data_IF_890222603993
#
_entry.id   IF_890222603993
#
_cell.length_a   1.000
_cell.length_b   1.000
_cell.length_c   1.000
_cell.angle_alpha   90.00
_cell.angle_beta   90.00
_cell.angle_gamma   90.00
#
_symmetry.space_group_name_H-M   'P 1'
#
loop_
_entity.id
_entity.type
_entity.pdbx_description
1 polymer ?
#
# COMPACT_ATOMS: atom_id res chain seq x y z
N UNK A 1 -1.89 2.58 -3.02
CA UNK A 1 -0.05 1.96 -2.78
C UNK A 1 -0.79 1.97 -1.66
N UNK A 2 -1.05 0.21 -0.83
CA UNK A 2 -1.23 0.31 0.44
C UNK A 2 0.38 0.71 1.20
N UNK A 3 -0.26 1.71 2.51
CA UNK A 3 1.02 1.44 3.36
C UNK A 3 0.89 1.61 4.79
N UNK A 4 1.74 0.95 5.62
CA UNK A 4 0.90 0.59 6.91
C UNK A 4 1.63 1.64 7.48
N UNK A 5 0.59 2.37 8.30
CA UNK A 5 0.40 3.83 8.49
C UNK A 5 1.74 4.11 9.84
N UNK A 6 2.89 4.99 9.94
CA UNK A 6 3.46 4.97 10.96
C UNK A 6 3.95 6.34 11.33
N UNK A 7 4.50 6.60 12.25
CA UNK A 7 4.90 7.84 12.66
C UNK A 7 6.46 8.39 12.14
N UNK A 8 6.95 9.39 11.39
CA UNK A 8 8.49 9.52 11.19
C UNK A 8 8.61 11.11 11.32
N UNK A 9 8.89 11.40 12.33
CA UNK A 9 9.53 12.88 13.11
C UNK A 9 8.04 13.25 12.94
N UNK A 10 6.96 12.90 13.54
CA UNK A 10 5.99 13.38 14.12
C UNK A 10 4.92 13.64 12.53
N UNK A 11 5.27 12.91 11.77
CA UNK A 11 4.58 13.38 10.42
C UNK A 11 4.06 11.41 10.12
N UNK A 12 3.01 11.47 9.22
CA UNK A 12 2.71 10.59 8.67
C UNK A 12 3.15 10.10 8.00
N UNK A 13 3.84 8.37 7.59
CA UNK A 13 4.25 8.30 6.68
C UNK A 13 4.10 7.84 5.05
N UNK A 14 2.40 8.29 4.97
CA UNK A 14 1.58 8.35 4.04
C UNK A 14 1.62 9.58 3.87
N UNK A 15 1.40 10.47 4.51
CA UNK A 15 1.83 12.20 3.98
C UNK A 15 2.45 12.70 3.59
N UNK A 16 3.89 11.65 4.07
CA UNK A 16 5.46 12.16 3.39
C UNK A 16 5.49 11.23 1.87
N UNK A 17 5.16 10.03 1.90
CA UNK A 17 4.97 9.86 0.69
C UNK A 17 4.24 10.52 -0.67
N UNK A 18 2.86 11.12 0.09
CA UNK A 18 1.87 11.67 -0.99
C UNK A 18 2.79 13.16 -1.18
N UNK A 19 3.15 13.57 -0.02
CA UNK A 19 3.74 15.10 -0.31
C UNK A 19 5.29 15.06 -0.90
N UNK A 20 5.98 14.29 -1.07
CA UNK A 20 7.37 14.41 -0.92
C UNK A 20 7.58 13.10 -2.35
N UNK A 21 6.65 12.13 -2.58
CA UNK A 21 7.03 11.41 -3.34
C UNK A 21 8.22 10.25 -2.96
N UNK A 22 8.08 10.06 -1.33
CA UNK A 22 9.61 9.25 -1.45
C UNK A 22 8.97 8.29 -0.26
N UNK A 23 9.58 7.58 -0.39
CA UNK A 23 8.88 6.57 0.94
C UNK A 23 10.71 6.40 1.58
N UNK A 24 10.44 7.11 2.86
CA UNK A 24 11.95 7.72 3.63
C UNK A 24 12.50 6.68 4.47
N UNK A 25 11.68 5.81 4.79
CA UNK A 25 11.65 4.68 5.67
C UNK A 25 12.77 3.37 4.65
N UNK A 26 11.87 3.05 3.80
CA UNK A 26 11.92 1.85 3.30
C UNK A 26 13.04 1.70 2.12
N UNK A 27 12.92 2.69 0.97
CA UNK A 27 13.45 3.25 -0.16
C UNK A 27 13.89 4.68 -0.30
N UNK A 28 15.16 5.10 0.72
CA UNK A 28 15.45 6.51 0.71
C UNK A 28 16.32 6.72 -0.12
N UNK A 29 16.16 7.77 -0.79
CA UNK A 29 16.93 8.98 -1.89
C UNK A 29 16.68 8.79 -3.29
N UNK A 30 15.35 7.74 -3.33
CA UNK A 30 14.35 7.40 -4.49
C UNK A 30 12.93 7.76 -4.73
N UNK A 31 12.24 8.48 -5.71
CA UNK A 31 11.25 9.31 -5.95
C UNK A 31 10.61 8.34 -6.68
N UNK A 32 9.51 7.92 -5.92
CA UNK A 32 8.53 6.98 -6.80
C UNK A 32 7.52 8.46 -7.90
N UNK A 33 7.02 7.49 -8.54
CA UNK A 33 6.08 8.20 -9.92
C UNK A 33 4.98 9.15 -9.12
N UNK A 34 4.62 10.08 -9.65
CA UNK A 34 3.56 11.35 -8.87
C UNK A 34 2.09 10.64 -9.09
N UNK A 35 2.43 9.68 -9.70
CA UNK A 35 0.77 8.91 -10.22
C UNK A 35 0.92 7.80 -9.11
N UNK A 36 2.07 7.53 -7.85
CA UNK A 36 1.79 6.75 -6.45
C UNK A 36 0.92 7.46 -5.52
N UNK A 37 -0.15 7.05 -5.22
CA UNK A 37 -0.91 7.25 -3.79
C UNK A 37 -0.49 6.60 -2.93
N UNK A 38 0.25 6.77 -1.25
CA UNK A 38 -0.32 5.93 -0.24
C UNK A 38 -1.35 5.79 -0.04
N UNK A 39 -1.83 5.00 0.71
CA UNK A 39 -3.40 5.02 1.06
C UNK A 39 -3.12 4.08 2.07
N UNK A 40 -3.42 4.73 3.72
CA UNK A 40 -3.20 4.49 5.04
C UNK A 40 -4.19 2.34 4.94
N UNK A 41 -5.46 3.14 4.96
CA UNK A 41 -6.90 1.80 4.90
C UNK A 41 -6.69 0.62 3.89
N UNK A 42 -6.37 -0.46 4.06
CA UNK A 42 -6.06 -1.47 3.27
C UNK A 42 -7.62 -1.73 2.46
N UNK A 43 -8.70 -1.18 2.90
CA UNK A 43 -9.56 -1.67 2.29
C UNK A 43 -9.85 -0.70 1.00
N UNK A 44 -9.44 0.83 1.27
CA UNK A 44 -9.48 1.41 0.17
C UNK A 44 -8.97 1.46 -0.77
N UNK A 45 -7.74 1.08 -0.71
CA UNK A 45 -7.07 0.79 -1.63
C UNK A 45 -6.92 -0.28 -2.31
N UNK A 46 -8.19 -1.46 -1.76
CA UNK A 46 -8.84 -2.51 -2.74
C UNK A 46 -10.01 -2.25 -3.31
N UNK A 47 -10.85 -1.00 -3.22
CA UNK A 47 -12.11 -1.21 -3.23
C UNK A 47 -12.05 -1.09 -4.69
N UNK A 48 -11.47 -0.82 -5.88
CA UNK A 48 -11.62 -0.52 -7.13
C UNK A 48 -10.82 -0.87 -8.13
N UNK A 49 -9.70 -1.76 -7.53
CA UNK A 49 -8.69 -2.77 -7.62
C UNK A 49 -9.16 -3.46 -9.32
N UNK A 50 -8.11 -3.47 -9.88
CA UNK A 50 -8.42 -4.24 -11.59
C UNK A 50 -7.30 -5.53 -11.22
N UNK A 51 -6.35 -4.58 -10.64
CA UNK A 51 -5.02 -5.61 -10.70
C UNK A 51 -4.58 -5.54 -8.96
N UNK A 52 -3.93 -6.65 -8.43
CA UNK A 52 -2.95 -6.83 -6.99
C UNK A 52 -2.29 -7.37 -7.00
N UNK A 53 -0.92 -6.08 -6.72
CA UNK A 53 0.50 -6.67 -6.82
C UNK A 53 0.49 -6.98 -5.20
N UNK A 54 0.72 -7.75 -4.47
CA UNK A 54 1.07 -8.64 -3.21
C UNK A 54 2.78 -8.50 -3.07
N UNK A 55 3.43 -7.49 -2.28
CA UNK A 55 4.86 -7.41 -2.56
C UNK A 55 5.11 -7.42 -0.55
N UNK A 56 4.73 -7.91 -0.25
CA UNK A 56 4.44 -8.21 1.67
C UNK A 56 5.59 -9.19 1.77
N UNK A 57 6.13 -8.70 2.96
CA UNK A 57 6.82 -10.10 3.89
C UNK A 57 5.27 -11.05 3.96
N UNK A 58 5.97 -12.38 4.16
CA UNK A 58 5.27 -13.41 3.80
C UNK A 58 4.27 -13.87 4.92
N UNK A 59 5.02 -13.75 5.95
CA UNK A 59 4.26 -13.92 7.58
C UNK A 59 2.67 -12.60 7.84
N UNK A 60 2.59 -12.09 6.78
CA UNK A 60 1.37 -10.83 6.72
C UNK A 60 0.60 -10.87 5.81
N UNK A 61 0.86 -12.09 4.83
CA UNK A 61 0.07 -11.89 3.70
C UNK A 61 -1.59 -13.05 4.32
N UNK A 62 -1.47 -13.75 5.03
CA UNK A 62 -3.05 -14.47 5.72
C UNK A 62 -3.63 -13.14 5.95
N UNK A 63 -2.92 -12.06 7.19
CA UNK A 63 -3.95 -11.55 7.84
C UNK A 63 -4.61 -10.49 6.65
N UNK A 64 -3.78 -10.05 5.96
CA UNK A 64 -4.02 -8.74 5.16
C UNK A 64 -5.32 -9.30 4.05
N UNK A 65 -4.97 -10.72 3.43
CA UNK A 65 -5.96 -11.40 2.66
C UNK A 65 -7.48 -11.75 3.23
N UNK A 66 -7.03 -11.98 4.34
CA UNK A 66 -8.73 -12.13 5.49
C UNK A 66 -9.45 -10.78 5.88
N UNK A 67 -8.66 -9.49 5.92
CA UNK A 67 -9.14 -8.58 6.07
C UNK A 67 -9.65 -7.68 4.87
N UNK A 68 -9.37 -7.97 3.27
CA UNK A 68 -9.58 -7.63 2.47
C UNK A 68 -10.87 -8.51 1.96
N UNK A 69 -10.81 -9.78 2.49
CA UNK A 69 -12.42 -10.76 1.50
C UNK A 69 -13.55 -10.19 1.51
N UNK A 70 -13.97 -10.24 0.47
CA UNK A 70 -15.30 -9.97 0.06
C UNK A 70 -15.54 -7.93 -0.09
N UNK A 71 -14.18 -7.85 0.05
CA UNK A 71 -13.87 -6.35 -0.66
C UNK A 71 -12.92 -5.73 -2.05
N UNK A 72 -12.81 -6.75 -2.31
CA UNK A 72 -12.02 -7.19 -3.29
C UNK A 72 -13.18 -7.31 -5.05
N UNK A 73 -12.98 -6.43 -5.93
CA UNK A 73 -13.91 -6.75 -7.57
C UNK A 73 -13.59 -7.94 -7.96
N UNK A 74 -15.02 -8.58 -8.32
CA UNK A 74 -14.38 -10.14 -8.36
C UNK A 74 -14.15 -10.37 -9.67
N UNK A 75 -13.71 -9.61 -10.47
CA UNK A 75 -12.53 -9.77 -11.70
C UNK A 75 -11.13 -9.48 -11.42
N UNK A 76 -10.80 -9.01 -10.54
CA UNK A 76 -9.54 -8.68 -10.19
C UNK A 76 -8.30 -9.55 -10.17
N UNK A 77 -7.55 -9.52 -11.21
CA UNK A 77 -6.19 -10.55 -11.08
C UNK A 77 -5.13 -10.05 -9.89
N UNK A 78 -4.64 -11.39 -9.20
CA UNK A 78 -3.62 -11.06 -8.20
C UNK A 78 -1.80 -11.79 -8.73
N UNK A 79 -1.31 -10.98 -8.57
CA UNK A 79 -0.04 -11.44 -8.58
C UNK A 79 0.67 -11.44 -7.09
N UNK A 80 2.17 -11.92 -7.20
CA UNK A 80 2.82 -12.20 -5.93
C UNK A 80 4.11 -12.41 -6.14
N UNK A 81 5.15 -11.58 -5.32
CA UNK A 81 6.28 -11.13 -5.81
C UNK A 81 7.23 -11.60 -4.76
#
# INVERSE_FOLDING_TARGET
>A
MWVFEENINGRKLTDIINNEHENVKYLPGYKLPDNVVAVPNLNEAVQDADLLVFVIPHQFIHKVCDEITGRIPKKALGITL
#
